data_IF_567795030150
#
_entry.id   IF_567795030150
#
_cell.length_a   1.000
_cell.length_b   1.000
_cell.length_c   1.000
_cell.angle_alpha   90.00
_cell.angle_beta   90.00
_cell.angle_gamma   90.00
#
_symmetry.space_group_name_H-M   'P 1'
#
loop_
_entity.id
_entity.type
_entity.pdbx_description
1 polymer ?
#
# COMPACT_ATOMS: atom_id res chain seq x y z
N UNK A 1 -3.36 18.83 -11.25
CA UNK A 1 -3.68 18.30 -12.89
C UNK A 1 -4.35 16.79 -12.73
N UNK A 2 -3.48 15.70 -12.11
CA UNK A 2 -4.14 14.46 -11.63
C UNK A 2 -5.26 14.35 -11.15
N UNK A 3 -4.88 14.81 -9.47
CA UNK A 3 -5.83 14.80 -8.46
C UNK A 3 -7.33 15.73 -8.68
N UNK A 4 -6.97 16.70 -9.31
CA UNK A 4 -8.41 17.45 -9.94
C UNK A 4 -8.69 16.56 -10.93
N UNK A 5 -8.92 16.39 -11.40
CA UNK A 5 -9.30 15.77 -12.92
C UNK A 5 -9.92 14.40 -12.05
N UNK A 6 -9.56 13.82 -11.40
CA UNK A 6 -10.25 12.55 -10.60
C UNK A 6 -11.16 13.24 -9.62
N UNK A 7 -10.94 14.29 -8.97
CA UNK A 7 -12.30 14.93 -8.29
C UNK A 7 -13.30 15.03 -9.68
N UNK A 8 -13.28 15.89 -10.23
CA UNK A 8 -14.30 15.76 -11.40
C UNK A 8 -14.74 14.76 -11.91
N UNK A 9 -13.69 13.56 -11.87
CA UNK A 9 -14.60 12.45 -12.57
C UNK A 9 -14.88 11.24 -11.66
N UNK A 10 -14.96 11.60 -10.39
CA UNK A 10 -15.66 11.17 -9.20
C UNK A 10 -16.78 11.52 -9.08
N UNK A 11 -17.44 12.28 -9.49
CA UNK A 11 -18.93 13.25 -9.26
C UNK A 11 -19.75 12.64 -7.76
N UNK A 12 -18.30 12.72 -7.08
CA UNK A 12 -18.30 12.70 -5.60
C UNK A 12 -18.69 11.68 -5.42
N UNK A 13 -19.36 10.71 -5.60
CA UNK A 13 -20.01 9.78 -5.63
C UNK A 13 -18.70 8.35 -4.83
N UNK A 14 -17.51 8.62 -5.51
CA UNK A 14 -16.74 7.38 -5.88
C UNK A 14 -15.19 7.82 -5.46
N UNK A 15 -15.35 9.04 -4.57
CA UNK A 15 -14.31 9.62 -4.57
C UNK A 15 -13.05 8.81 -3.69
N UNK A 16 -13.53 7.85 -2.89
CA UNK A 16 -12.70 6.66 -2.45
C UNK A 16 -11.83 5.37 -3.31
N UNK A 17 -12.55 5.37 -4.56
CA UNK A 17 -12.08 4.45 -5.40
C UNK A 17 -11.02 5.28 -6.15
N UNK A 18 -11.32 6.68 -6.63
CA UNK A 18 -10.62 7.23 -7.77
C UNK A 18 -9.32 7.86 -6.39
N UNK A 19 -9.66 8.05 -5.39
CA UNK A 19 -8.36 7.80 -4.37
C UNK A 19 -7.04 6.64 -4.45
N UNK A 20 -7.69 5.33 -4.29
CA UNK A 20 -6.65 4.20 -4.60
C UNK A 20 -6.13 4.42 -5.71
N UNK A 21 -6.90 4.43 -7.06
CA UNK A 21 -6.32 4.55 -8.64
C UNK A 21 -5.57 5.32 -8.66
N UNK A 22 -5.14 6.87 -8.19
CA UNK A 22 -4.28 7.62 -8.42
C UNK A 22 -3.11 7.55 -7.14
N UNK A 23 -3.39 6.64 -6.33
CA UNK A 23 -2.01 6.72 -5.08
C UNK A 23 -1.33 5.26 -5.46
N UNK A 24 -2.17 4.13 -5.09
CA UNK A 24 -1.37 2.73 -5.31
C UNK A 24 -0.44 2.86 -6.87
N UNK A 25 -0.70 3.43 -7.68
CA UNK A 25 0.26 3.26 -9.09
C UNK A 25 1.74 3.67 -8.75
N UNK A 26 1.41 4.81 -8.06
CA UNK A 26 3.09 5.48 -7.46
C UNK A 26 3.34 4.95 -6.38
N UNK A 27 2.83 4.13 -5.79
CA UNK A 27 3.45 3.08 -4.52
C UNK A 27 4.31 1.91 -5.24
N UNK A 28 3.32 1.54 -6.39
CA UNK A 28 3.78 0.13 -7.43
C UNK A 28 5.27 0.38 -7.96
N UNK A 29 4.93 1.86 -8.49
CA UNK A 29 6.55 2.27 -8.79
C UNK A 29 7.33 2.47 -8.39
N UNK A 30 7.43 2.42 -6.82
CA UNK A 30 8.01 3.51 -5.66
C UNK A 30 8.27 4.38 -5.61
N UNK A 31 7.69 5.52 -5.88
CA UNK A 31 7.89 6.86 -6.05
C UNK A 31 6.81 7.27 -4.92
N UNK A 32 7.28 7.21 -4.11
CA UNK A 32 6.48 8.37 -2.82
C UNK A 32 6.32 9.24 -2.43
N UNK A 33 7.00 10.04 -3.41
CA UNK A 33 6.68 11.49 -3.50
C UNK A 33 5.91 12.08 -4.22
N UNK A 34 5.47 11.04 -5.18
CA UNK A 34 4.09 11.33 -6.24
C UNK A 34 3.17 10.65 -5.45
N UNK A 35 2.90 9.78 -5.01
CA UNK A 35 1.98 9.29 -4.18
C UNK A 35 1.27 9.86 -2.88
N UNK A 36 2.32 10.70 -2.10
CA UNK A 36 2.09 11.91 -1.38
C UNK A 36 1.32 12.85 -2.32
N UNK A 37 2.18 13.67 -2.69
CA UNK A 37 1.82 14.83 -3.92
C UNK A 37 0.61 14.36 -4.37
N UNK A 38 0.00 13.69 -4.43
CA UNK A 38 -1.34 12.96 -5.18
C UNK A 38 -2.46 13.37 -3.95
N UNK A 39 -2.12 12.13 -2.87
CA UNK A 39 -3.03 12.14 -2.28
C UNK A 39 -3.53 13.60 -1.29
N UNK A 40 -2.60 13.66 -1.18
CA UNK A 40 -2.16 15.29 -0.69
C UNK A 40 -3.31 16.30 -1.09
N UNK A 41 -3.12 16.63 -2.52
CA UNK A 41 -3.98 17.44 -3.55
C UNK A 41 -5.33 16.96 -3.69
N UNK A 42 -5.60 15.67 -3.44
CA UNK A 42 -6.53 14.79 -3.77
C UNK A 42 -7.68 14.75 -2.60
N UNK A 43 -6.70 14.93 -1.28
CA UNK A 43 -7.83 15.58 -0.02
C UNK A 43 -7.60 16.59 0.38
N UNK A 44 -7.04 17.85 -0.53
CA UNK A 44 -7.51 18.65 -0.14
C UNK A 44 -9.01 19.44 -0.82
N UNK A 45 -9.09 18.92 -2.20
CA UNK A 45 -9.59 19.11 -3.02
C UNK A 45 -11.08 18.32 -2.74
N UNK A 46 -11.74 17.45 -1.72
CA UNK A 46 -12.93 16.98 -1.27
C UNK A 46 -13.64 18.06 -0.68
N UNK A 47 -15.04 18.19 -0.50
CA UNK A 47 -15.78 18.80 -0.05
C UNK A 47 -15.94 18.57 1.73
N UNK A 48 -15.73 19.96 2.68
CA UNK A 48 -15.23 19.16 3.83
C UNK A 48 -16.44 18.84 4.89
N UNK A 49 -16.73 17.55 4.62
CA UNK A 49 -17.98 17.62 5.45
C UNK A 49 -17.81 17.38 7.06
N UNK A 50 -17.93 18.40 7.88
CA UNK A 50 -17.78 18.42 9.66
C UNK A 50 -17.54 17.25 10.33
N UNK A 51 -15.67 17.37 9.76
CA UNK A 51 -15.27 16.93 11.27
C UNK A 51 -13.55 16.83 10.95
N UNK A 52 -12.84 17.96 10.30
CA UNK A 52 -11.38 17.81 9.93
C UNK A 52 -10.98 17.73 11.20
N UNK A 53 -10.43 16.63 12.00
CA UNK A 53 -9.96 15.36 12.24
C UNK A 53 -8.50 15.25 11.58
N UNK A 54 -7.71 16.65 11.64
CA UNK A 54 -6.39 16.44 10.84
C UNK A 54 -5.52 15.63 12.44
N UNK A 55 -5.07 14.71 11.97
CA UNK A 55 -4.56 13.43 13.05
C UNK A 55 -2.95 13.93 12.39
N UNK A 56 -1.90 14.35 13.59
CA UNK A 56 -0.55 14.77 13.16
C UNK A 56 -0.18 13.13 13.39
N UNK A 57 1.18 12.91 12.10
CA UNK A 57 1.55 11.09 12.32
C UNK A 57 3.28 11.36 11.97
N UNK A 58 3.64 11.66 13.38
CA UNK A 58 5.04 11.96 13.54
C UNK A 58 5.12 13.67 13.28
N UNK A 59 6.43 14.57 12.53
CA UNK A 59 6.52 15.57 12.62
C UNK A 59 6.40 16.35 11.40
N UNK A 60 6.56 15.98 10.28
CA UNK A 60 6.19 16.72 9.28
C UNK A 60 4.96 15.88 8.40
N UNK A 61 4.22 14.70 8.82
CA UNK A 61 3.24 14.03 7.94
C UNK A 61 1.85 14.14 8.89
N UNK A 62 0.66 14.68 8.45
CA UNK A 62 -0.78 14.55 8.60
C UNK A 62 -1.65 14.04 7.96
N UNK A 63 -2.75 13.33 8.66
CA UNK A 63 -3.71 12.86 7.76
C UNK A 63 -5.05 13.41 8.60
N UNK A 64 -5.52 13.44 7.45
CA UNK A 64 -7.16 14.55 7.20
C UNK A 64 -8.42 13.18 7.34
N UNK A 65 -8.77 13.02 8.80
CA UNK A 65 -9.87 11.69 8.67
C UNK A 65 -11.18 12.84 7.69
N UNK A 66 -11.57 11.12 6.63
CA UNK A 66 -12.79 11.74 5.98
C UNK A 66 -13.48 10.76 6.24
N UNK A 67 -14.80 11.07 5.69
CA UNK A 67 -16.16 10.03 6.18
C UNK A 67 -16.01 8.79 4.48
N UNK A 68 -15.10 9.00 4.27
CA UNK A 68 -14.60 8.04 3.32
C UNK A 68 -13.23 7.00 3.44
N UNK A 69 -13.76 5.72 4.21
CA UNK A 69 -13.14 4.71 4.68
C UNK A 69 -11.77 4.56 3.27
N UNK A 70 -11.76 4.57 2.08
CA UNK A 70 -10.81 4.40 1.27
C UNK A 70 -9.95 5.73 0.90
N UNK A 71 -9.99 6.51 1.31
CA UNK A 71 -9.59 8.08 1.08
C UNK A 71 -8.65 7.71 2.60
N UNK A 72 -9.21 7.74 3.89
CA UNK A 72 -8.17 7.13 4.86
C UNK A 72 -7.13 6.18 4.79
N UNK A 73 -7.32 4.79 4.06
CA UNK A 73 -6.70 4.12 3.89
C UNK A 73 -5.93 4.48 3.16
N UNK A 74 -5.80 5.24 1.73
CA UNK A 74 -5.06 6.09 0.84
C UNK A 74 -3.81 6.52 1.40
N UNK A 75 -4.42 7.32 2.55
CA UNK A 75 -3.46 8.72 3.26
C UNK A 75 -2.47 7.63 4.01
N UNK A 76 -3.03 6.75 4.76
CA UNK A 76 -2.43 5.82 5.82
C UNK A 76 -1.40 4.95 5.16
N UNK A 77 -1.72 4.51 3.91
CA UNK A 77 -1.22 3.55 3.24
C UNK A 77 0.31 4.32 2.78
N UNK A 78 0.23 5.38 2.28
CA UNK A 78 1.73 6.68 1.86
C UNK A 78 2.29 6.67 3.00
N UNK A 79 1.48 6.99 4.20
CA UNK A 79 2.45 7.28 5.41
C UNK A 79 3.10 6.42 5.72
N UNK A 80 2.47 4.87 5.84
CA UNK A 80 3.42 3.69 6.63
C UNK A 80 4.49 3.40 5.18
N UNK A 81 4.02 3.32 3.83
CA UNK A 81 5.16 3.34 2.78
C UNK A 81 6.19 4.71 3.51
N UNK A 82 6.01 5.37 3.54
CA UNK A 82 7.30 6.48 3.65
C UNK A 82 8.25 6.19 4.85
N UNK A 83 7.82 5.41 5.71
CA UNK A 83 8.31 5.39 7.11
C UNK A 83 9.30 3.54 6.44
N UNK A 84 8.88 3.30 5.86
CA UNK A 84 9.02 1.83 5.31
C UNK A 84 10.67 1.72 5.12
N UNK A 85 11.94 0.88 5.48
CA UNK A 85 12.55 0.42 5.49
C UNK A 85 12.59 -1.25 5.08
N UNK A 86 12.34 -1.54 4.18
CA UNK A 86 12.56 -3.21 3.90
C UNK A 86 11.95 -3.93 5.11
N UNK A 87 13.21 -4.78 5.40
CA UNK A 87 12.67 -5.88 6.72
C UNK A 87 13.46 -5.16 7.72
N UNK A 88 14.07 -3.97 7.92
CA UNK A 88 14.45 -3.32 9.40
C UNK A 88 13.62 -2.46 9.97
N UNK A 89 12.53 -1.74 9.34
CA UNK A 89 11.43 -1.49 10.08
C UNK A 89 10.43 -2.18 10.71
N UNK A 90 10.78 -2.92 11.73
CA UNK A 90 9.45 -3.81 12.30
C UNK A 90 8.08 -3.02 12.61
N UNK A 91 8.21 -2.03 12.92
CA UNK A 91 7.47 -1.29 13.53
C UNK A 91 6.22 -0.67 11.97
N UNK A 92 6.94 -0.52 11.29
CA UNK A 92 6.53 -0.35 9.52
C UNK A 92 5.90 -1.06 8.97
N UNK A 93 6.18 -2.33 9.28
CA UNK A 93 5.73 -3.54 8.77
C UNK A 93 4.42 -4.13 9.36
N UNK A 94 4.68 -4.13 10.31
CA UNK A 94 3.29 -4.37 11.90
C UNK A 94 1.98 -3.56 11.63
N UNK A 95 2.52 -2.52 11.52
CA UNK A 95 1.76 -1.22 10.66
C UNK A 95 0.41 -1.47 9.40
N UNK A 96 1.73 -1.96 8.51
CA UNK A 96 0.73 -2.33 6.90
C UNK A 96 0.47 -3.50 7.38
N UNK A 97 0.94 -4.39 7.78
CA UNK A 97 -0.15 -6.04 8.20
C UNK A 97 -1.35 -5.44 8.77
N UNK A 98 -1.60 -4.77 9.69
CA UNK A 98 -2.46 -3.68 10.65
C UNK A 98 -3.36 -2.91 9.74
N UNK A 99 -2.86 -2.47 9.02
CA UNK A 99 -3.88 -1.22 8.20
C UNK A 99 -4.53 -2.05 7.28
N UNK A 100 -3.75 -2.94 6.42
CA UNK A 100 -4.48 -4.09 5.44
C UNK A 100 -4.72 -5.20 6.19
N UNK A 101 -5.26 -5.70 7.10
CA UNK A 101 -6.02 -6.23 8.01
C UNK A 101 -7.20 -5.87 8.13
N UNK A 102 -7.32 -4.78 8.78
CA UNK A 102 -8.60 -4.05 9.14
C UNK A 102 -9.78 -3.63 8.10
N UNK A 103 -8.88 -3.10 7.21
CA UNK A 103 -9.59 -2.84 5.95
C UNK A 103 -9.91 -3.68 4.92
N UNK A 104 -9.52 -5.10 5.14
CA UNK A 104 -10.06 -5.89 3.62
C UNK A 104 -10.99 -6.96 4.70
N UNK A 105 -11.16 -6.67 6.42
CA UNK A 105 -11.81 -7.65 7.04
C UNK A 105 -13.64 -6.67 6.71
N UNK A 106 -13.42 -5.29 6.71
CA UNK A 106 -14.60 -4.84 6.19
C UNK A 106 -15.08 -5.06 4.78
N UNK A 107 -14.35 -5.75 4.30
CA UNK A 107 -14.68 -5.93 2.64
C UNK A 107 -14.45 -5.09 1.93
N UNK A 108 -15.56 -5.18 0.27
CA UNK A 108 -15.67 -3.73 -0.47
C UNK A 108 -14.65 -4.13 -1.44
N UNK A 109 -14.17 -2.80 -2.10
CA UNK A 109 -13.25 -2.83 -3.14
C UNK A 109 -11.68 -3.45 -2.92
N UNK A 110 -11.31 -3.66 -1.76
CA UNK A 110 -10.05 -3.86 -1.50
C UNK A 110 -9.66 -5.09 -0.77
N UNK A 111 -11.05 -5.45 -0.98
CA UNK A 111 -11.44 -7.00 -0.24
C UNK A 111 -10.95 -7.83 -2.13
N UNK A 112 -10.85 -7.26 -3.03
CA UNK A 112 -11.42 -7.84 -4.45
C UNK A 112 -9.96 -8.58 -5.03
N UNK A 113 -10.04 -9.97 -5.42
CA UNK A 113 -8.01 -10.12 -5.74
C UNK A 113 -7.73 -9.38 -6.08
N UNK A 114 -7.99 -8.63 -7.62
CA UNK A 114 -7.20 -7.26 -7.80
C UNK A 114 -6.45 -6.42 -6.80
N UNK A 115 -7.34 -6.11 -5.86
CA UNK A 115 -6.75 -5.03 -4.71
C UNK A 115 -5.54 -5.73 -3.81
N UNK A 116 -6.03 -7.09 -3.55
CA UNK A 116 -5.23 -8.01 -2.82
C UNK A 116 -3.70 -8.11 -3.48
N UNK A 117 -3.41 -8.16 -4.61
CA UNK A 117 -2.42 -8.47 -5.20
C UNK A 117 -1.65 -7.54 -5.39
N UNK A 118 -2.33 -6.21 -5.69
CA UNK A 118 -1.73 -4.94 -5.49
C UNK A 118 -1.03 -4.58 -3.90
N UNK A 119 -2.02 -5.03 -3.03
CA UNK A 119 -1.27 -4.63 -2.12
C UNK A 119 -0.44 -6.01 -0.96
N UNK A 120 -0.37 -7.03 -1.70
CA UNK A 120 1.11 -7.89 -2.07
C UNK A 120 2.17 -7.61 -2.21
N UNK A 121 1.87 -6.86 -2.98
CA UNK A 121 3.07 -6.39 -4.27
C UNK A 121 3.50 -4.72 -3.58
N UNK A 122 2.84 -3.92 -2.85
CA UNK A 122 3.60 -2.81 -2.02
C UNK A 122 4.01 -3.33 -0.74
N UNK A 123 3.59 -4.59 -0.07
CA UNK A 123 4.12 -5.50 1.03
C UNK A 123 5.16 -5.51 0.66
N UNK A 124 5.10 -6.34 -0.53
CA UNK A 124 7.05 -6.87 -1.14
C UNK A 124 7.76 -5.39 -1.50
N UNK A 125 7.28 -4.56 -1.89
CA UNK A 125 8.93 -3.67 -2.02
C UNK A 125 8.93 -2.75 -0.99
N UNK A 126 8.55 -2.09 -0.39
CA UNK A 126 8.47 -1.36 0.94
C UNK A 126 8.57 -2.41 1.96
N UNK A 127 8.38 -3.64 2.43
CA UNK A 127 8.21 -3.58 4.03
C UNK A 127 8.94 -5.25 3.82
N UNK A 128 9.30 -5.88 2.24
CA UNK A 128 10.09 -7.11 2.49
C UNK A 128 9.40 -7.98 2.94
N UNK A 129 7.85 -8.33 2.88
CA UNK A 129 6.75 -8.93 3.28
C UNK A 129 6.64 -10.34 2.35
N UNK A 130 7.23 -11.47 2.57
CA UNK A 130 6.58 -11.93 1.69
C UNK A 130 4.93 -12.54 1.16
N UNK A 131 4.37 -12.60 -0.31
CA UNK A 131 3.23 -12.98 -0.26
C UNK A 131 2.89 -13.84 0.27
N UNK A 132 1.70 -14.32 0.60
CA UNK A 132 1.36 -15.42 1.28
C UNK A 132 1.82 -16.81 0.50
N UNK A 133 2.22 -17.57 0.79
CA UNK A 133 2.51 -18.86 0.45
C UNK A 133 1.42 -19.95 -0.60
N UNK A 134 0.13 -19.36 0.02
CA UNK A 134 -0.92 -20.08 -0.48
C UNK A 134 -1.55 -19.49 -1.60
N UNK A 135 -1.00 -17.81 -2.17
CA UNK A 135 -1.48 -17.81 -3.96
C UNK A 135 -1.62 -18.30 -4.85
N UNK A 136 -0.04 -19.03 -4.39
CA UNK A 136 0.68 -20.26 -5.44
C UNK A 136 0.42 -21.57 -5.16
N UNK A 137 -0.78 -21.92 -4.60
CA UNK A 137 -1.14 -23.12 -4.57
C UNK A 137 -1.56 -23.86 -6.00
N UNK A 138 -0.93 -24.37 -6.96
CA UNK A 138 -1.59 -25.08 -7.87
C UNK A 138 -2.08 -26.33 -7.32
N UNK A 139 -3.29 -26.06 -7.14
CA UNK A 139 -4.19 -27.47 -6.67
C UNK A 139 -4.03 -28.70 -6.69
N UNK A 140 -3.45 -28.89 -8.09
CA UNK A 140 -3.22 -30.33 -8.59
C UNK A 140 -1.69 -30.62 -8.14
N UNK A 141 -0.96 -29.54 -8.17
CA UNK A 141 0.52 -29.79 -7.86
C UNK A 141 0.64 -30.06 -6.40
N UNK A 142 0.14 -29.65 -5.66
CA UNK A 142 0.05 -30.21 -4.38
C UNK A 142 -0.54 -31.45 -3.64
N UNK A 143 -1.66 -31.76 -4.88
CA UNK A 143 -2.23 -32.85 -4.25
C UNK A 143 -0.69 -34.09 -5.25
N UNK A 144 -0.22 -33.82 -6.29
CA UNK A 144 0.04 -34.64 -6.97
C UNK A 144 2.14 -34.38 -6.32
N UNK A 145 2.39 -33.40 -4.96
CA UNK A 145 3.59 -33.74 -4.55
C UNK A 145 3.15 -34.42 -3.01
N UNK A 146 1.80 -34.62 -2.76
CA UNK A 146 1.34 -35.26 -1.64
C UNK A 146 0.97 -36.94 -1.98
N UNK A 147 1.27 -37.22 -3.56
CA UNK A 147 1.19 -38.50 -4.13
C UNK A 147 2.09 -38.84 -4.14
N UNK A 148 3.38 -38.31 -4.28
CA UNK A 148 4.53 -38.74 -5.01
C UNK A 148 5.63 -38.72 -4.22
N UNK A 149 5.57 -38.70 -2.78
CA UNK A 149 6.79 -38.38 -1.87
C UNK A 149 8.10 -37.42 -2.60
N UNK A 150 8.66 -36.61 -0.72
CA UNK A 150 8.52 -35.41 -0.92
C UNK A 150 10.06 -35.36 -1.29
N UNK A 151 10.39 -33.89 -1.56
CA UNK A 151 12.26 -33.88 -1.98
C UNK A 151 12.21 -32.33 -2.39
N UNK A 152 13.35 -31.29 -1.58
CA UNK A 152 13.83 -30.45 -2.18
C UNK A 152 13.42 -28.98 -2.58
N UNK A 153 13.59 -28.04 -1.97
CA UNK A 153 13.35 -27.13 -2.37
C UNK A 153 14.02 -25.97 -3.62
N UNK A 154 13.42 -25.87 -4.77
CA UNK A 154 14.09 -24.99 -5.99
C UNK A 154 14.02 -23.62 -5.07
N UNK A 155 15.46 -22.91 -5.99
CA UNK A 155 15.86 -21.55 -5.82
C UNK A 155 15.30 -20.35 -6.71
N UNK A 156 14.53 -19.42 -5.87
CA UNK A 156 13.58 -18.32 -6.02
C UNK A 156 14.13 -17.19 -7.03
N UNK A 157 13.16 -16.78 -7.99
CA UNK A 157 14.25 -15.32 -9.02
C UNK A 157 14.21 -14.11 -7.74
N UNK A 158 15.23 -13.66 -8.19
CA UNK A 158 15.73 -12.59 -7.21
C UNK A 158 14.81 -11.21 -7.48
N UNK A 159 14.16 -11.04 -5.72
CA UNK A 159 13.27 -10.37 -5.88
C UNK A 159 13.59 -8.43 -5.60
N UNK A 160 12.55 -7.99 -6.70
CA UNK A 160 13.15 -6.29 -6.19
C UNK A 160 12.69 -6.05 -4.94
N UNK A 161 13.75 -6.09 -4.40
CA UNK A 161 13.29 -4.71 -2.58
C UNK A 161 14.21 -3.66 -2.88
N UNK A 162 13.21 -2.51 -2.39
CA UNK A 162 13.83 -0.92 -2.60
C UNK A 162 14.95 -0.67 -1.80
N UNK A 163 16.36 -0.41 -1.66
CA UNK A 163 17.45 -0.67 -1.21
C UNK A 163 17.35 0.81 -0.30
N UNK A 164 17.42 1.89 1.15
CA UNK A 164 17.33 2.71 0.97
C UNK A 164 18.46 3.69 0.47
N UNK A 165 18.73 4.57 0.37
CA UNK A 165 19.30 5.53 0.00
C UNK A 165 21.02 5.70 0.99
N UNK A 166 21.60 5.50 0.13
CA UNK A 166 23.47 5.01 1.05
C UNK A 166 23.56 6.88 1.39
N UNK A 167 23.35 7.10 2.45
CA UNK A 167 23.86 8.63 3.04
C UNK A 167 25.54 8.70 2.21
N UNK A 168 25.96 9.36 1.78
CA UNK A 168 27.09 9.62 1.13
C UNK A 168 27.84 10.40 2.37
N UNK A 169 28.68 10.39 3.63
CA UNK A 169 29.41 11.45 4.26
C UNK A 169 30.77 11.74 3.42
N UNK A 170 30.89 13.06 3.41
CA UNK A 170 31.72 13.39 3.32
C UNK A 170 32.19 14.04 1.83
N UNK A 171 32.08 15.82 1.77
CA UNK A 171 33.37 16.55 1.31
C UNK A 171 33.62 17.65 2.26
N UNK A 172 34.57 17.26 2.67
CA UNK A 172 35.26 18.69 3.17
C UNK A 172 36.19 18.94 2.29
#
# INVERSE_FOLDING_TARGET
MLAEMFLQWSGGDKLGLYALRGTFPYLLDGNILAARTFIKHFTSGIPKASADNVIPVGDDDEVTMTSDSLINFSQLAVVTCQRANGDQNKVARESWVRLCGTYLSQGGPLAAPEARRVLNEVATLYFAIPPPRTQAANPLGDMMSSLFGGGAPGGQPARRVLQPASSTPGLD
#
